data_IF_998142439547
#
_entry.id   IF_998142439547
#
_cell.length_a   1.000
_cell.length_b   1.000
_cell.length_c   1.000
_cell.angle_alpha   90.00
_cell.angle_beta   90.00
_cell.angle_gamma   90.00
#
_symmetry.space_group_name_H-M   'P 1'
#
loop_
_entity.id
_entity.type
_entity.pdbx_description
1 polymer ?
#
# COMPACT_ATOMS: atom_id res chain seq x y z
N UNK A 1 6.08 12.71 18.50
CA UNK A 1 6.80 12.31 20.11
C UNK A 1 6.90 13.75 20.69
N UNK A 2 7.26 13.26 21.38
CA UNK A 2 8.01 14.35 22.67
C UNK A 2 9.08 14.44 22.47
N UNK A 3 10.40 15.02 21.90
CA UNK A 3 11.95 14.94 21.96
C UNK A 3 12.54 15.29 22.74
N UNK A 4 13.04 14.81 23.57
CA UNK A 4 13.93 15.01 24.99
C UNK A 4 15.19 15.83 24.40
N UNK A 5 15.93 15.43 23.31
CA UNK A 5 16.85 16.71 23.10
C UNK A 5 16.67 16.81 21.94
N UNK A 6 17.38 18.17 21.62
CA UNK A 6 17.28 19.10 20.01
C UNK A 6 18.47 17.79 19.11
N UNK A 7 18.76 17.25 19.74
CA UNK A 7 19.93 16.43 18.26
C UNK A 7 18.96 14.99 17.92
N UNK A 8 17.77 14.61 18.48
CA UNK A 8 17.38 13.61 18.57
C UNK A 8 15.74 14.11 17.69
N UNK A 9 15.74 15.27 17.69
CA UNK A 9 14.83 16.28 16.50
C UNK A 9 15.65 16.36 15.45
N UNK A 10 16.78 17.03 15.75
CA UNK A 10 17.27 17.15 14.22
C UNK A 10 17.77 15.51 13.72
N UNK A 11 17.88 14.77 13.89
CA UNK A 11 18.35 13.57 13.74
C UNK A 11 17.06 13.09 12.63
N UNK A 12 15.61 13.33 13.44
CA UNK A 12 14.80 12.57 12.91
C UNK A 12 13.95 13.82 11.53
N UNK A 13 14.07 14.87 11.44
CA UNK A 13 14.18 15.70 10.72
C UNK A 13 15.17 15.37 9.60
N UNK A 14 16.06 15.10 9.65
CA UNK A 14 17.06 14.94 8.43
C UNK A 14 16.93 13.61 8.08
N UNK A 15 16.13 12.32 8.77
CA UNK A 15 15.73 11.41 8.69
C UNK A 15 14.42 11.82 7.35
N UNK A 16 13.35 12.57 7.91
CA UNK A 16 12.27 12.75 7.61
C UNK A 16 12.57 13.54 5.78
N UNK A 17 13.35 14.61 5.98
CA UNK A 17 13.56 15.38 4.97
C UNK A 17 14.52 13.86 3.28
N UNK A 18 15.29 13.39 4.30
CA UNK A 18 15.74 12.21 3.31
C UNK A 18 14.91 11.33 2.56
N UNK A 19 13.71 11.18 3.52
CA UNK A 19 12.73 9.80 2.94
C UNK A 19 11.52 10.79 1.87
N UNK A 20 11.39 12.37 2.03
CA UNK A 20 10.42 13.44 1.21
C UNK A 20 11.54 13.15 -0.05
N UNK A 21 12.91 13.52 0.38
CA UNK A 21 13.46 13.83 -0.97
C UNK A 21 13.60 12.20 -1.55
N UNK A 22 13.34 11.31 -1.33
CA UNK A 22 13.52 10.20 -2.12
C UNK A 22 12.39 9.83 -2.69
N UNK A 23 11.25 10.20 -1.77
CA UNK A 23 10.08 10.28 -2.46
C UNK A 23 9.74 11.06 -3.45
N UNK A 24 10.15 12.22 -3.89
CA UNK A 24 10.00 13.64 -4.52
C UNK A 24 10.74 13.23 -6.19
N UNK A 25 11.86 12.27 -5.92
CA UNK A 25 12.70 11.76 -6.46
C UNK A 25 11.96 10.44 -7.54
N UNK A 26 11.15 9.69 -6.77
CA UNK A 26 10.81 8.92 -7.43
C UNK A 26 9.98 9.42 -8.26
N UNK A 27 8.77 9.97 -7.59
CA UNK A 27 7.83 10.73 -8.14
C UNK A 27 8.22 11.62 -9.27
N UNK A 28 9.25 12.18 -9.34
CA UNK A 28 9.71 12.60 -10.97
C UNK A 28 10.00 12.15 -11.52
N UNK A 29 11.15 10.23 -11.14
CA UNK A 29 11.20 10.14 -12.12
C UNK A 29 9.61 9.19 -13.04
N UNK A 30 8.94 9.12 -11.80
CA UNK A 30 7.58 8.40 -12.23
C UNK A 30 6.69 9.54 -13.68
N UNK A 31 6.63 10.53 -13.31
CA UNK A 31 6.34 11.32 -14.22
C UNK A 31 6.46 11.37 -15.57
N UNK A 32 8.21 11.55 -15.52
CA UNK A 32 8.88 11.15 -16.55
C UNK A 32 8.79 9.88 -17.44
N UNK A 33 8.54 8.87 -16.42
CA UNK A 33 8.30 7.58 -17.13
C UNK A 33 6.91 7.55 -17.62
N UNK A 34 5.81 7.97 -16.92
CA UNK A 34 4.65 7.97 -18.07
C UNK A 34 4.37 8.71 -19.17
N UNK A 35 5.51 9.58 -19.37
CA UNK A 35 5.63 10.59 -20.45
C UNK A 35 6.75 9.49 -21.81
N UNK A 36 7.06 8.38 -21.40
CA UNK A 36 8.08 7.08 -21.98
C UNK A 36 7.52 6.62 -22.50
N UNK A 37 6.70 5.80 -21.61
CA UNK A 37 5.37 4.98 -21.83
C UNK A 37 4.65 4.81 -22.89
N UNK A 38 4.53 5.78 -23.52
CA UNK A 38 3.66 5.82 -24.79
C UNK A 38 4.46 5.24 -25.94
N UNK A 39 5.83 5.14 -25.84
CA UNK A 39 6.84 4.50 -26.73
C UNK A 39 7.24 2.95 -26.54
N UNK A 40 6.76 2.54 -25.59
CA UNK A 40 7.25 1.24 -25.46
C UNK A 40 6.27 -0.14 -25.52
N UNK A 41 6.86 -0.81 -25.65
CA UNK A 41 6.13 -2.56 -25.96
C UNK A 41 5.26 -3.02 -24.77
N UNK A 42 4.14 -3.70 -24.79
CA UNK A 42 2.99 -3.59 -23.93
C UNK A 42 3.57 -4.19 -22.39
N UNK A 43 4.87 -5.12 -22.77
CA UNK A 43 5.50 -6.06 -21.93
C UNK A 43 6.22 -5.44 -21.07
N UNK A 44 7.03 -4.86 -21.76
CA UNK A 44 8.44 -3.92 -21.00
C UNK A 44 7.48 -2.97 -19.70
N UNK A 45 6.51 -2.39 -20.21
CA UNK A 45 5.52 -1.12 -19.35
C UNK A 45 5.09 -2.14 -18.62
N UNK A 46 4.25 -2.96 -18.66
CA UNK A 46 3.71 -4.19 -17.54
C UNK A 46 5.18 -4.63 -16.28
N UNK A 47 6.21 -4.66 -16.94
CA UNK A 47 7.53 -5.53 -16.19
C UNK A 47 7.52 -3.84 -15.23
N UNK A 48 7.71 -2.99 -16.03
CA UNK A 48 8.24 -1.94 -15.32
C UNK A 48 7.20 -1.12 -14.36
N UNK A 49 5.98 -1.20 -14.63
CA UNK A 49 4.81 -1.06 -13.69
C UNK A 49 4.68 -1.88 -12.49
N UNK A 50 5.04 -3.35 -12.51
CA UNK A 50 5.34 -4.28 -11.21
C UNK A 50 6.71 -4.51 -10.50
N UNK A 51 7.75 -3.37 -11.09
CA UNK A 51 8.94 -3.65 -10.65
C UNK A 51 8.70 -2.40 -9.21
N UNK A 52 8.03 -1.01 -9.91
CA UNK A 52 7.31 0.20 -9.47
C UNK A 52 6.51 -0.48 -8.30
N UNK A 53 5.65 -1.32 -8.46
CA UNK A 53 4.93 -1.34 -7.20
C UNK A 53 5.28 -2.05 -6.43
N UNK A 54 6.67 -3.08 -6.82
CA UNK A 54 7.03 -3.54 -5.57
C UNK A 54 8.05 -2.81 -4.98
N UNK A 55 8.39 -2.15 -5.90
CA UNK A 55 9.32 -0.61 -4.63
C UNK A 55 8.46 -0.09 -3.72
N UNK A 56 7.42 0.10 -4.59
CA UNK A 56 6.32 0.77 -3.12
C UNK A 56 6.22 -0.21 -2.05
N UNK A 57 5.71 -1.18 -2.80
CA UNK A 57 5.43 -2.28 -1.62
C UNK A 57 6.41 -2.38 -0.59
N UNK A 58 7.77 -2.49 -0.67
CA UNK A 58 9.40 -2.19 0.13
C UNK A 58 9.53 -1.17 0.69
N UNK A 59 9.06 0.15 0.21
CA UNK A 59 9.75 1.40 0.64
C UNK A 59 8.47 1.80 1.69
N UNK A 60 7.10 1.12 1.86
CA UNK A 60 5.91 1.93 2.69
C UNK A 60 6.32 1.44 4.28
N UNK A 61 6.40 2.49 4.91
CA UNK A 61 6.11 2.90 6.48
C UNK A 61 4.46 2.57 6.69
N UNK A 62 4.68 1.44 7.69
CA UNK A 62 3.13 0.42 7.85
C UNK A 62 2.74 1.58 9.57
N UNK A 63 3.26 2.84 9.38
CA UNK A 63 2.78 3.89 10.44
C UNK A 63 1.64 4.03 10.81
N UNK A 64 1.05 4.20 12.04
CA UNK A 64 -0.71 5.20 12.46
C UNK A 64 -0.86 5.91 11.47
N UNK A 65 0.15 7.09 10.90
CA UNK A 65 -0.27 8.06 9.74
C UNK A 65 -0.71 7.62 8.88
N UNK A 66 0.05 6.16 8.17
CA UNK A 66 -0.52 5.80 6.70
C UNK A 66 -1.63 5.43 6.93
N UNK A 67 -2.59 4.32 8.10
CA UNK A 67 -3.23 4.15 8.72
C UNK A 67 -4.59 5.21 8.56
N UNK A 68 -4.31 6.26 9.22
CA UNK A 68 -5.10 7.50 8.98
C UNK A 68 -5.25 8.32 8.03
N UNK A 69 -4.36 8.15 7.20
CA UNK A 69 -4.31 8.79 5.63
C UNK A 69 -5.31 8.03 4.77
N UNK A 70 -4.60 6.65 5.10
CA UNK A 70 -5.58 5.58 4.07
C UNK A 70 -6.83 5.43 4.15
N UNK A 71 -7.53 5.92 5.68
CA UNK A 71 -8.98 6.16 6.18
C UNK A 71 -9.43 6.76 5.86
N UNK A 72 -9.23 7.87 5.74
CA UNK A 72 -10.01 9.45 5.62
C UNK A 72 -9.53 9.22 3.85
N UNK A 73 -8.97 8.93 3.08
CA UNK A 73 -9.24 8.76 1.53
C UNK A 73 -10.08 7.60 0.90
N UNK A 74 -10.29 6.77 2.11
CA UNK A 74 -11.41 6.01 2.01
C UNK A 74 -12.86 6.57 2.19
N UNK A 75 -12.94 7.81 3.31
CA UNK A 75 -13.97 8.20 3.48
C UNK A 75 -14.56 9.22 2.46
N UNK A 76 -13.35 9.88 2.07
CA UNK A 76 -13.71 10.90 0.71
C UNK A 76 -14.73 10.28 -0.26
N UNK A 77 -14.23 8.92 -0.49
CA UNK A 77 -14.13 8.30 -2.11
C UNK A 77 -15.65 7.73 -1.47
N UNK A 78 -15.77 7.62 -0.52
CA UNK A 78 -17.32 6.76 -0.26
C UNK A 78 -18.59 7.69 0.16
N UNK A 79 -18.27 9.05 0.06
CA UNK A 79 -18.71 10.22 0.44
C UNK A 79 -20.08 9.77 0.08
N UNK A 80 -21.34 10.01 0.99
CA UNK A 80 -22.26 9.87 0.72
C UNK A 80 -22.86 8.17 0.64
N UNK A 81 -22.13 7.38 1.03
CA UNK A 81 -22.52 5.72 0.54
C UNK A 81 -22.52 5.28 2.40
N UNK A 82 -23.83 5.60 2.65
CA UNK A 82 -23.62 5.34 4.16
C UNK A 82 -23.35 3.85 4.41
N UNK A 83 -23.35 2.83 3.67
CA UNK A 83 -22.89 1.47 3.90
C UNK A 83 -21.01 1.37 3.77
N UNK A 84 -20.37 1.70 2.87
CA UNK A 84 -19.34 1.75 3.05
C UNK A 84 -18.95 2.28 4.12
N UNK A 85 -19.13 3.58 4.76
CA UNK A 85 -18.78 4.64 5.66
C UNK A 85 -18.77 3.78 6.90
N UNK A 86 -19.79 2.80 7.22
CA UNK A 86 -19.80 2.18 8.29
C UNK A 86 -19.14 1.16 8.41
N UNK A 87 -18.45 0.57 7.30
CA UNK A 87 -17.80 -0.71 7.05
C UNK A 87 -16.72 0.39 7.32
N UNK A 88 -16.33 1.07 6.97
CA UNK A 88 -15.19 2.12 6.99
C UNK A 88 -14.69 2.24 8.66
N UNK A 89 -15.40 2.39 9.31
CA UNK A 89 -15.79 3.22 10.68
C UNK A 89 -15.13 1.42 11.23
N UNK A 90 -15.68 0.54 11.11
CA UNK A 90 -15.67 -0.92 11.52
C UNK A 90 -14.25 -1.22 11.48
N UNK A 91 -13.79 -1.21 10.34
CA UNK A 91 -12.17 -0.79 9.63
C UNK A 91 -11.78 -0.07 10.86
N UNK A 92 -12.17 0.90 11.04
CA UNK A 92 -10.84 1.58 11.58
C UNK A 92 -10.56 1.38 13.41
N UNK A 93 -12.08 0.84 13.66
CA UNK A 93 -11.94 0.32 15.18
C UNK A 93 -11.28 -1.22 15.35
N UNK A 94 -11.54 -1.89 14.32
CA UNK A 94 -11.63 -3.02 14.76
C UNK A 94 -10.28 -3.66 13.97
N UNK A 95 -9.85 -3.57 13.34
CA UNK A 95 -8.96 -4.18 12.01
C UNK A 95 -7.24 -4.89 12.57
N UNK A 96 -6.91 -5.52 12.31
CA UNK A 96 -5.65 -6.26 12.76
C UNK A 96 -4.82 -6.74 11.35
N UNK A 97 -3.29 -6.83 11.74
CA UNK A 97 -3.14 -6.88 10.12
C UNK A 97 -3.42 -8.86 9.91
N UNK A 98 -3.08 -9.34 10.85
CA UNK A 98 -3.76 -10.57 10.16
C UNK A 98 -4.69 -11.06 9.77
N UNK A 99 -5.73 -10.09 9.83
CA UNK A 99 -7.50 -10.42 9.03
C UNK A 99 -7.32 -9.85 8.02
N UNK A 100 -6.10 -9.30 7.48
CA UNK A 100 -6.39 -8.50 6.00
C UNK A 100 -6.92 -9.34 4.64
N UNK A 101 -6.47 -10.39 4.89
CA UNK A 101 -6.98 -11.40 3.70
C UNK A 101 -8.73 -11.50 3.94
N UNK A 102 -8.55 -11.33 5.13
CA UNK A 102 -10.49 -11.76 5.50
C UNK A 102 -11.41 -9.97 5.25
N UNK A 103 -10.74 -9.21 5.06
CA UNK A 103 -11.14 -7.99 4.75
C UNK A 103 -10.83 -7.92 3.38
N UNK A 104 -10.01 -8.27 2.70
CA UNK A 104 -10.00 -8.57 1.31
C UNK A 104 -11.02 -9.00 0.39
N UNK A 105 -11.38 -9.94 1.03
CA UNK A 105 -12.19 -11.92 0.47
C UNK A 105 -14.05 -10.85 0.87
N UNK A 106 -14.02 -10.34 1.65
CA UNK A 106 -15.40 -9.36 2.05
C UNK A 106 -16.72 -8.75 0.71
N UNK A 107 -15.05 -8.30 0.03
CA UNK A 107 -15.90 -7.78 -1.05
C UNK A 107 -16.00 -6.11 -0.44
N UNK A 108 -15.33 -5.72 0.38
CA UNK A 108 -15.81 -4.47 1.11
C UNK A 108 -14.84 -3.24 0.22
N UNK A 109 -15.25 -2.06 1.00
CA UNK A 109 -14.50 -0.96 0.21
C UNK A 109 -13.23 -0.51 -0.05
N UNK A 110 -12.04 -1.81 0.86
CA UNK A 110 -11.29 -1.69 0.71
C UNK A 110 -10.36 -2.62 -0.78
N UNK A 111 -11.26 -3.03 -0.85
CA UNK A 111 -11.30 -4.84 -1.88
C UNK A 111 -11.71 -3.79 -3.21
N UNK A 112 -12.50 -3.37 -3.42
CA UNK A 112 -13.06 -2.15 -4.61
C UNK A 112 -12.23 -1.37 -4.96
N UNK A 113 -11.63 -0.58 -3.86
CA UNK A 113 -11.15 0.49 -3.58
C UNK A 113 -9.19 -0.27 -4.63
N UNK A 114 -9.08 -0.99 -4.01
CA UNK A 114 -7.80 -1.89 -4.51
C UNK A 114 -7.52 -2.44 -5.95
N UNK A 115 -8.88 -3.15 -6.27
CA UNK A 115 -8.53 -3.53 -7.22
C UNK A 115 -8.99 -2.43 -8.50
N UNK A 116 -9.71 -1.82 -7.99
CA UNK A 116 -10.08 0.13 -8.98
C UNK A 116 -8.65 0.01 -8.92
N UNK A 117 -7.44 0.62 -8.44
CA UNK A 117 -6.27 1.33 -8.41
C UNK A 117 -5.30 0.17 -9.19
N UNK A 118 -5.39 -0.93 -8.68
CA UNK A 118 -4.54 -2.38 -10.07
C UNK A 118 -4.87 -1.98 -11.31
N UNK A 119 -6.28 -1.91 -11.27
CA UNK A 119 -6.60 -2.16 -12.83
C UNK A 119 -6.78 -1.32 -13.66
N UNK A 120 -6.80 0.03 -12.89
CA UNK A 120 -6.57 1.59 -14.13
C UNK A 120 -4.71 2.07 -13.35
N UNK A 121 -4.07 1.43 -12.62
CA UNK A 121 -2.41 1.51 -12.92
C UNK A 121 -2.28 2.86 -12.08
N UNK A 122 -3.10 3.27 -11.27
CA UNK A 122 -3.01 4.19 -10.24
C UNK A 122 -2.35 4.30 -8.77
N UNK A 123 -1.09 4.45 -9.29
CA UNK A 123 0.29 4.42 -8.47
C UNK A 123 -0.18 4.91 -7.42
N UNK A 124 -0.58 6.30 -7.15
CA UNK A 124 -0.92 7.37 -6.02
C UNK A 124 -1.58 6.96 -4.90
N UNK A 125 -2.70 5.85 -5.56
CA UNK A 125 -4.62 5.43 -4.66
C UNK A 125 -3.48 4.35 -4.16
N UNK A 126 -2.54 3.53 -4.72
CA UNK A 126 -1.74 2.50 -3.93
C UNK A 126 -1.06 2.99 -3.21
N UNK A 127 -0.48 4.15 -3.35
CA UNK A 127 0.52 4.67 -2.54
C UNK A 127 -0.35 4.81 -1.03
N UNK A 128 -1.52 5.71 -1.53
CA UNK A 128 -2.08 6.11 -0.40
C UNK A 128 -2.98 4.71 0.26
N UNK A 129 -3.34 3.64 -0.25
CA UNK A 129 -3.59 2.66 0.11
C UNK A 129 -2.64 1.77 1.41
N UNK A 130 -1.21 2.15 1.16
CA UNK A 130 0.34 1.28 1.69
C UNK A 130 -0.21 0.23 3.03
N UNK A 131 -0.91 1.35 3.93
CA UNK A 131 -1.02 0.11 5.02
C UNK A 131 -1.67 -0.85 5.10
N UNK A 132 -2.79 -0.82 4.42
CA UNK A 132 -3.34 -2.28 4.10
C UNK A 132 -2.68 -3.16 2.72
N UNK A 133 -2.14 -2.41 2.24
CA UNK A 133 -1.39 -3.38 0.87
C UNK A 133 -0.15 -3.86 1.84
N UNK A 134 0.88 -3.62 2.40
CA UNK A 134 1.36 -4.25 2.97
C UNK A 134 1.36 -5.39 4.05
N UNK A 135 0.19 -5.46 4.55
CA UNK A 135 -0.09 -6.33 5.87
C UNK A 135 -1.32 -7.72 4.31
N UNK A 136 -1.65 -6.99 3.61
CA UNK A 136 -1.87 -7.81 2.31
C UNK A 136 -1.29 -8.59 1.68
N UNK A 137 0.17 -8.45 1.33
CA UNK A 137 0.75 -8.84 1.24
C UNK A 137 1.75 -10.19 1.82
N UNK A 138 1.97 -9.06 2.99
CA UNK A 138 2.36 -10.21 4.07
C UNK A 138 1.59 -11.71 4.45
N UNK A 139 0.19 -11.39 4.13
CA UNK A 139 -0.51 -12.46 4.74
C UNK A 139 -0.64 -13.36 3.58
N UNK A 140 -0.53 -12.99 2.04
CA UNK A 140 -0.50 -13.97 0.72
C UNK A 140 0.75 -14.60 1.04
N UNK A 141 1.81 -13.44 1.49
CA UNK A 141 3.20 -14.68 1.22
C UNK A 141 3.36 -15.51 2.31
N UNK A 142 2.51 -15.46 3.57
CA UNK A 142 2.32 -16.37 4.21
C UNK A 142 1.51 -17.51 4.25
N UNK A 143 0.58 -17.59 3.53
CA UNK A 143 -0.01 -18.82 2.50
C UNK A 143 0.80 -19.23 1.63
N UNK A 144 1.26 -18.61 0.91
CA UNK A 144 1.61 -19.20 -0.07
C UNK A 144 2.61 -19.86 0.19
N UNK A 145 4.20 -19.49 1.38
CA UNK A 145 5.04 -20.44 2.20
C UNK A 145 3.98 -21.87 2.32
N UNK A 146 2.88 -21.74 3.36
CA UNK A 146 2.08 -22.87 3.68
C UNK A 146 2.23 -23.94 2.96
N UNK A 147 1.54 -23.37 1.99
CA UNK A 147 0.80 -24.44 0.62
C UNK A 147 2.21 -25.21 0.11
N UNK A 148 3.34 -24.52 -0.42
CA UNK A 148 5.10 -24.57 -0.61
C UNK A 148 5.42 -25.88 0.56
N UNK A 149 5.22 -25.33 1.75
CA UNK A 149 5.64 -26.58 2.97
C UNK A 149 4.65 -28.08 2.77
N UNK A 150 3.64 -27.86 2.70
CA UNK A 150 2.27 -28.79 2.84
C UNK A 150 2.51 -29.61 1.50
N UNK A 151 2.86 -29.05 0.18
CA UNK A 151 3.09 -30.01 -1.09
C UNK A 151 4.34 -30.80 -0.49
N UNK A 152 5.68 -30.60 0.12
CA UNK A 152 6.82 -31.23 -0.07
C UNK A 152 6.64 -31.91 1.02
N UNK A 153 5.38 -32.35 2.29
CA UNK A 153 5.32 -33.02 2.96
C UNK A 153 4.36 -34.66 2.41
N UNK A 154 3.58 -33.59 1.35
CA UNK A 154 2.75 -35.14 0.58
C UNK A 154 3.41 -35.81 -0.26
N UNK A 155 4.40 -35.51 -0.60
CA UNK A 155 5.28 -35.88 -2.01
C UNK A 155 6.60 -36.68 -1.46
N UNK A 156 6.60 -36.77 0.40
CA UNK A 156 7.78 -37.53 1.32
C UNK A 156 6.61 -38.68 1.54
#
# INVERSE_FOLDING_TARGET
GIYINLDDLFKVIKEQINLVDRQIQTFSFFDQYQKLTEDLSKDSTEFIWFQLFNYILSTLSRDQQAKQQMIQICKDYYHGNRKEIELIHQFEQNYRSKDALLWYSKRSFIYKLINKALRTKDIHLLYKLRFFIRDLSENLQREHEKILLSNETTLN
#
